data_IF_590281110350
#
_entry.id   IF_590281110350
#
_cell.length_a   1.000
_cell.length_b   1.000
_cell.length_c   1.000
_cell.angle_alpha   90.00
_cell.angle_beta   90.00
_cell.angle_gamma   90.00
#
_symmetry.space_group_name_H-M   'P 1'
#
loop_
_entity.id
_entity.type
_entity.pdbx_description
1 polymer ?
#
# COMPACT_ATOMS: atom_id res chain seq x y z
N UNK A 1 -8.32 42.71 28.00
CA UNK A 1 -6.65 43.38 27.89
C UNK A 1 -6.18 41.71 28.29
N UNK A 2 -5.08 41.48 27.49
CA UNK A 2 -4.47 41.56 26.92
C UNK A 2 -4.19 40.62 25.66
N UNK A 3 -4.47 40.33 23.96
CA UNK A 3 -3.97 39.18 23.35
C UNK A 3 -2.70 40.04 23.01
N UNK A 4 -1.22 39.38 22.84
CA UNK A 4 -0.48 39.96 22.38
C UNK A 4 0.73 38.26 22.41
N UNK A 5 0.99 37.67 20.78
CA UNK A 5 2.51 37.63 20.88
C UNK A 5 2.59 36.17 20.96
N UNK A 6 1.65 35.20 19.77
CA UNK A 6 2.65 33.93 19.60
C UNK A 6 2.52 33.99 17.65
N UNK A 7 3.66 33.45 17.95
CA UNK A 7 4.25 33.29 16.49
C UNK A 7 4.11 32.08 15.92
N UNK A 8 3.76 32.28 14.48
CA UNK A 8 3.19 31.37 13.96
C UNK A 8 3.90 30.29 12.74
N UNK A 9 4.96 29.75 13.32
CA UNK A 9 6.12 29.35 12.51
C UNK A 9 6.80 28.08 13.08
N UNK A 10 5.52 27.13 13.77
CA UNK A 10 6.27 25.62 14.28
C UNK A 10 5.37 24.94 13.71
N UNK A 11 5.04 24.37 12.51
CA UNK A 11 4.58 23.35 11.87
C UNK A 11 5.11 22.83 10.24
N UNK A 12 6.40 23.05 10.54
CA UNK A 12 7.02 22.74 9.27
C UNK A 12 8.03 21.47 9.75
N UNK A 13 8.34 22.01 11.14
CA UNK A 13 9.80 20.39 11.39
C UNK A 13 9.03 19.30 12.01
N UNK A 14 8.71 18.09 11.56
CA UNK A 14 8.86 16.61 11.44
C UNK A 14 8.04 16.10 11.27
N UNK A 15 7.82 15.69 10.15
CA UNK A 15 7.58 14.20 9.36
C UNK A 15 8.39 13.31 9.38
N UNK A 16 9.67 13.34 9.49
CA UNK A 16 11.05 12.93 9.05
C UNK A 16 11.66 12.60 10.34
N UNK A 17 11.26 12.85 11.60
CA UNK A 17 12.19 12.34 12.22
C UNK A 17 11.29 11.55 13.41
N UNK A 18 9.98 10.46 12.59
CA UNK A 18 10.10 9.31 13.10
C UNK A 18 11.27 8.23 12.56
N UNK A 19 12.08 9.01 12.72
CA UNK A 19 13.21 7.37 12.30
C UNK A 19 13.74 6.96 13.75
N UNK A 20 12.56 6.34 14.40
CA UNK A 20 12.34 5.35 15.30
C UNK A 20 13.31 3.96 14.71
N UNK A 21 14.50 3.98 15.35
CA UNK A 21 15.67 2.87 15.33
C UNK A 21 14.24 1.54 15.74
N UNK A 22 13.55 0.94 14.91
CA UNK A 22 13.61 -0.23 14.92
C UNK A 22 14.28 -1.25 14.80
N UNK A 23 13.99 -2.53 15.81
CA UNK A 23 15.08 -3.90 15.89
C UNK A 23 14.49 -4.90 15.24
N UNK A 24 14.13 -4.75 13.80
CA UNK A 24 13.87 -5.77 12.91
C UNK A 24 14.73 -5.93 11.66
N UNK A 25 14.90 -7.79 11.57
CA UNK A 25 15.85 -7.88 10.55
C UNK A 25 15.58 -7.95 9.69
N UNK A 26 15.67 -6.88 8.95
CA UNK A 26 15.36 -6.90 7.46
C UNK A 26 16.20 -8.38 6.61
N UNK A 27 14.97 -8.80 5.54
CA UNK A 27 16.09 -9.52 4.80
C UNK A 27 16.06 -8.75 3.80
N UNK A 28 17.39 -8.30 2.85
CA UNK A 28 17.83 -7.13 1.70
C UNK A 28 18.10 -8.29 0.57
N UNK A 29 17.03 -7.87 0.02
CA UNK A 29 17.04 -8.76 -1.63
C UNK A 29 17.51 -7.40 -2.63
N UNK A 30 19.07 -7.53 -3.28
CA UNK A 30 19.27 -6.26 -3.96
C UNK A 30 18.06 -6.33 -5.55
N UNK A 31 17.45 -5.64 -5.57
CA UNK A 31 16.36 -5.36 -6.62
C UNK A 31 15.52 -4.54 -6.28
N UNK A 32 16.16 -2.88 -6.34
CA UNK A 32 15.40 -1.59 -6.05
C UNK A 32 14.04 -1.28 -6.25
N UNK A 33 13.07 -1.66 -6.14
CA UNK A 33 11.81 -1.76 -6.39
C UNK A 33 10.57 -2.09 -5.71
N UNK A 34 10.51 -3.27 -5.23
CA UNK A 34 9.58 -4.09 -4.15
C UNK A 34 10.19 -4.74 -3.08
N UNK A 35 9.99 -3.60 -2.27
CA UNK A 35 10.77 -3.95 -0.66
C UNK A 35 8.97 -4.17 0.11
N UNK A 36 8.98 -5.39 0.39
CA UNK A 36 7.82 -6.06 1.35
C UNK A 36 7.77 -6.36 2.83
N UNK A 37 7.30 -5.69 3.78
CA UNK A 37 7.36 -5.67 5.24
C UNK A 37 7.52 -7.13 5.32
N UNK A 38 8.32 -7.70 6.25
CA UNK A 38 8.32 -9.12 6.92
C UNK A 38 6.63 -9.69 7.37
N UNK A 39 6.03 -8.96 7.62
CA UNK A 39 5.17 -9.20 8.41
C UNK A 39 4.09 -9.83 7.02
N UNK A 40 3.66 -8.75 6.01
CA UNK A 40 3.23 -8.91 4.26
C UNK A 40 3.76 -10.26 4.08
N UNK A 41 4.88 -10.42 4.09
CA UNK A 41 5.49 -11.97 3.56
C UNK A 41 5.12 -13.12 4.10
N UNK A 42 5.10 -13.01 6.01
CA UNK A 42 4.41 -14.10 6.91
C UNK A 42 3.44 -14.30 6.62
N UNK A 43 2.31 -13.32 5.93
CA UNK A 43 0.91 -13.27 5.75
C UNK A 43 0.92 -13.98 4.58
N UNK A 44 1.41 -13.33 3.04
CA UNK A 44 1.48 -14.44 1.84
C UNK A 44 1.75 -16.01 1.93
N UNK A 45 3.04 -16.21 3.07
CA UNK A 45 2.96 -17.70 3.05
C UNK A 45 1.93 -18.10 3.89
N UNK A 46 1.18 -17.74 5.04
CA UNK A 46 0.05 -18.64 5.45
C UNK A 46 -1.12 -18.47 4.47
N UNK A 47 -1.30 -17.52 3.70
CA UNK A 47 -2.60 -17.24 2.66
C UNK A 47 -2.01 -18.45 1.65
N UNK A 48 -0.57 -19.21 1.07
CA UNK A 48 0.10 -19.90 0.15
C UNK A 48 -0.58 -21.32 0.67
N UNK A 49 0.08 -21.36 2.22
CA UNK A 49 -0.30 -22.69 2.69
C UNK A 49 -1.70 -22.65 2.76
N UNK A 50 -2.89 -22.09 2.86
CA UNK A 50 -3.94 -22.72 3.04
C UNK A 50 -4.58 -22.30 1.80
N UNK A 51 -4.35 -22.00 0.72
CA UNK A 51 -4.71 -22.13 -0.99
C UNK A 51 -4.38 -23.42 -1.13
N UNK A 52 -3.13 -23.30 -1.16
CA UNK A 52 -2.31 -24.79 -1.90
C UNK A 52 -1.87 -25.84 -1.17
N UNK A 53 -1.89 -25.40 0.39
CA UNK A 53 -1.85 -26.68 1.49
C UNK A 53 0.18 -27.20 1.60
N UNK A 54 0.67 -26.53 0.54
CA UNK A 54 1.71 -25.89 0.52
C UNK A 54 2.98 -25.39 1.08
N UNK A 55 3.73 -25.44 2.42
CA UNK A 55 5.16 -24.70 3.24
C UNK A 55 6.62 -23.98 2.16
N UNK A 56 6.31 -22.81 1.59
CA UNK A 56 7.19 -22.32 0.72
C UNK A 56 8.74 -21.57 1.70
N UNK A 57 9.52 -21.54 0.91
CA UNK A 57 10.59 -20.71 1.54
C UNK A 57 10.88 -19.49 1.18
N UNK A 58 11.09 -18.46 2.13
CA UNK A 58 11.01 -16.93 2.30
C UNK A 58 11.49 -16.77 0.54
N UNK A 59 12.71 -16.89 0.12
CA UNK A 59 13.18 -16.48 -0.88
C UNK A 59 12.20 -16.71 -2.25
N UNK A 60 11.29 -17.94 -1.84
CA UNK A 60 10.38 -18.34 -3.28
C UNK A 60 8.99 -17.25 -2.93
N UNK A 61 8.54 -17.27 -1.53
CA UNK A 61 7.54 -16.70 -1.41
C UNK A 61 7.67 -15.17 -1.82
N UNK A 62 9.05 -14.61 -1.60
CA UNK A 62 9.64 -12.67 -1.90
C UNK A 62 9.26 -12.85 -3.32
N UNK A 63 9.90 -13.79 -4.19
CA UNK A 63 9.83 -13.80 -5.69
C UNK A 63 8.51 -14.11 -6.28
N UNK A 64 7.22 -14.60 -5.73
CA UNK A 64 6.15 -15.12 -6.31
C UNK A 64 5.44 -13.63 -5.53
N UNK A 65 5.27 -12.61 -4.55
CA UNK A 65 4.63 -12.09 -4.29
C UNK A 65 5.04 -10.53 -4.66
N UNK A 66 6.64 -10.62 -5.12
CA UNK A 66 6.88 -9.06 -6.20
C UNK A 66 6.32 -10.00 -7.89
N UNK A 67 6.18 -10.54 -8.03
CA UNK A 67 5.46 -11.19 -9.76
C UNK A 67 4.09 -10.88 -9.72
N UNK A 68 3.17 -11.08 -8.49
CA UNK A 68 1.82 -10.93 -8.25
C UNK A 68 1.86 -9.33 -8.38
N UNK A 69 2.36 -8.78 -7.87
CA UNK A 69 2.39 -6.57 -7.50
C UNK A 69 2.46 -6.60 -8.96
N UNK A 70 3.95 -7.02 -9.28
CA UNK A 70 4.15 -6.60 -10.93
C UNK A 70 2.72 -6.77 -11.82
N UNK A 71 2.41 -8.20 -11.53
CA UNK A 71 1.33 -8.30 -12.58
C UNK A 71 -0.37 -7.71 -11.98
N UNK A 72 -0.29 -7.23 -11.04
CA UNK A 72 -1.29 -6.37 -10.44
C UNK A 72 -0.99 -4.81 -10.62
N UNK A 73 -0.30 -4.47 -10.83
CA UNK A 73 0.64 -2.87 -11.55
C UNK A 73 0.33 -2.79 -13.02
N UNK A 74 0.38 -4.27 -13.88
CA UNK A 74 0.27 -3.99 -14.92
C UNK A 74 -1.05 -4.28 -15.50
N UNK A 75 -2.05 -5.05 -14.48
CA UNK A 75 -3.27 -5.24 -15.27
C UNK A 75 -4.43 -4.45 -14.31
N UNK A 76 -4.11 -3.84 -13.28
CA UNK A 76 -4.97 -3.28 -12.93
C UNK A 76 -4.96 -1.55 -13.28
N UNK A 77 -5.76 -0.76 -13.98
CA UNK A 77 -5.67 -0.02 -14.32
C UNK A 77 -6.45 1.39 -13.75
N UNK A 78 -6.56 2.17 -13.11
CA UNK A 78 -6.69 3.03 -12.43
C UNK A 78 -8.15 3.52 -13.12
N UNK A 79 -9.30 3.14 -12.73
CA UNK A 79 -10.60 3.81 -13.63
C UNK A 79 -10.69 5.02 -13.26
N UNK A 80 -10.58 5.90 -14.51
CA UNK A 80 -11.18 7.14 -15.05
C UNK A 80 -12.07 7.79 -13.71
N UNK A 81 -11.81 8.95 -13.39
CA UNK A 81 -13.14 9.74 -12.45
C UNK A 81 -13.99 9.74 -13.45
N UNK A 82 -13.61 10.45 -14.76
CA UNK A 82 -14.51 10.10 -15.58
C UNK A 82 -15.85 9.36 -15.39
N UNK A 83 -15.30 8.12 -16.06
CA UNK A 83 -16.34 6.78 -15.77
C UNK A 83 -17.05 6.53 -14.53
N UNK A 84 -17.04 7.51 -13.30
CA UNK A 84 -17.52 6.79 -12.52
C UNK A 84 -18.74 8.17 -12.21
N UNK A 85 -18.26 9.39 -12.96
CA UNK A 85 -19.24 10.67 -12.76
C UNK A 85 -20.53 9.71 -14.18
N UNK A 86 -20.18 9.32 -15.46
CA UNK A 86 -21.04 8.92 -16.32
C UNK A 86 -22.24 7.92 -15.47
N UNK A 87 -21.28 6.75 -15.10
CA UNK A 87 -22.19 5.50 -14.75
C UNK A 87 -23.33 6.03 -13.48
N UNK A 88 -23.07 6.72 -12.83
CA UNK A 88 -24.09 8.06 -12.03
C UNK A 88 -24.88 8.49 -12.52
N UNK A 89 -24.27 9.26 -13.10
CA UNK A 89 -25.47 10.06 -14.23
C UNK A 89 -26.90 9.48 -15.58
N UNK A 90 -26.05 7.82 -15.67
CA UNK A 90 -26.88 7.00 -16.41
C UNK A 90 -28.06 6.26 -15.43
N UNK A 91 -27.24 6.07 -14.00
CA UNK A 91 -28.13 5.64 -12.78
C UNK A 91 -29.31 5.95 -12.36
N UNK A 92 -28.83 7.65 -12.59
CA UNK A 92 -30.35 8.69 -11.63
C UNK A 92 -31.37 9.12 -13.06
N UNK A 93 -30.73 8.93 -14.25
CA UNK A 93 -32.08 9.03 -15.69
C UNK A 93 -32.54 7.52 -14.99
N UNK A 94 -32.00 6.54 -14.82
CA UNK A 94 -33.12 5.57 -14.93
C UNK A 94 -34.25 4.88 -13.99
N UNK A 95 -33.76 6.07 -13.05
CA UNK A 95 -34.83 5.99 -11.94
C UNK A 95 -36.02 6.83 -12.02
N UNK A 96 -36.15 7.30 -12.90
CA UNK A 96 -37.24 8.50 -13.29
C UNK A 96 -38.34 7.83 -14.14
N UNK A 97 -38.51 6.87 -13.99
CA UNK A 97 -40.00 6.06 -14.66
C UNK A 97 -41.07 5.82 -13.84
#
# INVERSE_FOLDING_TARGET
MLFNGGNLLGLTKSVVDFVGRHPSGTCEVKSGLFMLSQKALEEFKTIWSEEFGEEISDEFAMKQAVNLLVLFNATYKPIKNEWLKQYDDEKSKKTTI
#
